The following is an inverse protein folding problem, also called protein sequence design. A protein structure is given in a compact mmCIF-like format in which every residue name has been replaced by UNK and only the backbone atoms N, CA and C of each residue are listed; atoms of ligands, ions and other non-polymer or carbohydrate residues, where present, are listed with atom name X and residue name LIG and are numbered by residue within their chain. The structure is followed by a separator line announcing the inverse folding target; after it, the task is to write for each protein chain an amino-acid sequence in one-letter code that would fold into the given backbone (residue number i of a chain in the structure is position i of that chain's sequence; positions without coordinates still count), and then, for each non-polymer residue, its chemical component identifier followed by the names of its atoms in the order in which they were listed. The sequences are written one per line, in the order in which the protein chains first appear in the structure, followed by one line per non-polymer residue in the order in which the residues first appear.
data_IF_682374324762
#
_entry.id   IF_682374324762
#
_cell.length_a   1.000
_cell.length_b   1.000
_cell.length_c   1.000
_cell.angle_alpha   90.00
_cell.angle_beta   90.00
_cell.angle_gamma   90.00
#
_symmetry.space_group_name_H-M   'P 1'
#
loop_
_entity.id
_entity.type
_entity.pdbx_description
1 polymer ?
#
# COMPACT_ATOMS: atom_id res chain seq x y z
N UNK A 1 11.86 13.03 -1.76
CA UNK A 1 10.94 13.82 -1.32
C UNK A 1 9.36 13.17 -0.74
N UNK A 2 9.52 13.53 0.23
CA UNK A 2 7.84 13.17 1.17
C UNK A 2 6.91 13.55 0.62
N UNK A 3 6.08 12.65 0.00
CA UNK A 3 5.03 12.79 -0.90
C UNK A 3 3.87 12.76 0.27
N UNK A 4 3.32 13.84 0.21
CA UNK A 4 2.17 14.57 1.34
C UNK A 4 0.83 13.37 0.98
N UNK A 5 0.69 12.42 2.22
CA UNK A 5 -1.00 11.45 1.59
C UNK A 5 -2.37 12.08 1.68
N UNK A 6 -2.64 13.69 1.76
CA UNK A 6 -3.51 14.31 1.63
C UNK A 6 -4.27 14.11 0.15
N UNK A 7 -3.58 14.13 -0.77
CA UNK A 7 -4.03 13.49 -2.15
C UNK A 7 -5.43 12.18 -1.69
N UNK A 8 -4.76 11.67 -1.03
CA UNK A 8 -6.00 10.41 -0.59
C UNK A 8 -7.00 10.88 0.11
N UNK A 9 -7.14 11.65 1.00
CA UNK A 9 -8.26 12.03 1.68
C UNK A 9 -8.90 13.02 0.66
N UNK A 10 -8.61 13.98 -0.48
CA UNK A 10 -9.17 14.93 -1.07
C UNK A 10 -10.00 13.84 -2.61
N UNK A 11 -9.20 12.96 -2.91
CA UNK A 11 -9.51 12.27 -4.05
C UNK A 11 -10.52 10.82 -3.79
N UNK A 12 -10.20 9.75 -2.54
CA UNK A 12 -10.40 8.61 -2.30
C UNK A 12 -11.70 8.54 -1.51
N UNK A 13 -12.56 7.63 -1.93
CA UNK A 13 -14.45 7.27 -1.43
C UNK A 13 -13.72 7.11 0.12
N UNK A 14 -14.72 7.10 0.54
CA UNK A 14 -15.41 6.76 2.18
C UNK A 14 -15.35 5.46 2.74
N UNK A 15 -15.92 4.58 0.95
CA UNK A 15 -15.77 3.29 1.31
C UNK A 15 -14.52 2.47 1.36
N UNK A 16 -13.25 3.48 1.25
CA UNK A 16 -12.35 2.98 1.49
C UNK A 16 -11.95 2.27 2.71
N UNK A 17 -11.34 0.56 2.41
CA UNK A 17 -10.97 -0.13 3.61
C UNK A 17 -10.29 -0.54 3.94
N UNK A 18 -8.81 -0.90 2.60
CA UNK A 18 -7.79 -1.32 2.88
C UNK A 18 -6.67 -0.61 3.60
N UNK A 19 -6.57 0.64 2.23
CA UNK A 19 -5.46 1.58 3.06
C UNK A 19 -5.81 2.25 4.24
N UNK A 20 -6.73 1.76 4.97
CA UNK A 20 -7.23 2.29 6.38
C UNK A 20 -6.39 1.54 7.35
N UNK A 21 -6.73 0.73 7.13
CA UNK A 21 -5.69 -0.87 7.46
C UNK A 21 -4.47 -0.96 7.49
N UNK A 22 -3.64 -0.25 6.50
CA UNK A 22 -2.67 -0.01 6.35
C UNK A 22 -2.25 1.04 5.64
N UNK A 23 -1.88 1.75 6.27
CA UNK A 23 -1.21 3.52 6.53
C UNK A 23 0.25 3.51 6.27
N UNK A 24 0.43 2.67 4.42
CA UNK A 24 1.83 2.68 3.66
C UNK A 24 1.54 2.81 2.53
N UNK A 25 2.50 3.42 1.92
CA UNK A 25 2.80 4.14 0.08
C UNK A 25 3.79 2.77 0.09
N UNK A 26 3.76 2.19 -0.97
CA UNK A 26 4.36 0.57 -1.53
C UNK A 26 4.61 1.35 -3.04
N UNK A 27 6.13 1.08 -3.16
CA UNK A 27 6.78 1.81 -4.30
C UNK A 27 6.97 0.03 -5.36
N UNK A 28 7.19 -0.79 -4.91
CA UNK A 28 7.58 -1.97 -5.78
C UNK A 28 7.19 -3.59 -5.28
N UNK A 29 6.95 -4.27 -6.23
CA UNK A 29 6.60 -5.70 -5.47
C UNK A 29 7.06 -6.41 -6.05
N UNK A 30 7.91 -7.68 -6.00
CA UNK A 30 8.45 -8.52 -6.42
C UNK A 30 8.29 -9.97 -5.42
N UNK A 31 7.53 -10.92 -6.28
CA UNK A 31 6.94 -12.05 -5.72
C UNK A 31 6.44 -11.58 -4.32
N UNK A 32 6.44 -12.12 -3.29
CA UNK A 32 6.11 -12.00 -1.83
C UNK A 32 6.55 -10.76 -1.13
N UNK A 33 7.40 -9.98 -1.81
CA UNK A 33 7.51 -8.85 -0.90
C UNK A 33 6.80 -7.58 -1.34
N UNK A 34 6.70 -6.75 -0.80
CA UNK A 34 6.40 -5.45 -1.12
C UNK A 34 7.81 -4.14 -0.22
N UNK A 35 7.31 -3.31 -0.80
CA UNK A 35 8.57 -2.47 -0.60
C UNK A 35 8.24 -0.99 -0.79
N UNK A 36 8.11 -0.26 0.51
CA UNK A 36 7.87 1.22 0.76
C UNK A 36 8.20 1.95 0.22
N UNK A 37 8.27 3.16 -0.13
CA UNK A 37 9.04 4.41 -0.40
C UNK A 37 9.93 4.86 0.31
N UNK A 38 10.08 4.40 1.61
CA UNK A 38 11.22 4.22 2.40
C UNK A 38 12.10 3.98 2.54
N UNK A 39 11.83 2.22 1.73
CA UNK A 39 13.12 1.38 1.76
C UNK A 39 12.48 0.39 2.15
N UNK A 40 11.49 0.14 3.45
CA UNK A 40 11.26 -1.03 4.16
C UNK A 40 10.61 -1.66 3.30
N UNK A 41 11.08 -3.05 3.78
CA UNK A 41 10.73 -4.43 2.72
C UNK A 41 9.37 -5.19 3.84
N UNK A 42 8.31 -5.69 3.45
CA UNK A 42 7.41 -6.45 3.74
C UNK A 42 7.43 -7.58 3.38
N UNK A 43 6.92 -8.57 4.00
CA UNK A 43 6.32 -10.07 3.68
C UNK A 43 4.64 -10.08 3.48
N UNK A 44 4.39 -10.54 2.06
CA UNK A 44 3.03 -9.97 1.41
C UNK A 44 2.05 -11.18 2.02
N UNK A 45 1.41 -11.29 3.11
CA UNK A 45 0.16 -12.19 3.43
C UNK A 45 -1.19 -12.19 3.04
N UNK A 46 -1.31 -10.69 1.87
CA UNK A 46 -2.09 -10.48 2.03
C UNK A 46 -2.77 -10.97 0.46
N UNK A 47 -1.69 -11.21 -0.35
CA UNK A 47 -1.13 -11.56 -1.74
C UNK A 47 -2.25 -10.77 -2.62
N UNK A 48 -2.85 -9.78 -2.61
CA UNK A 48 -3.41 -8.88 -3.41
C UNK A 48 -5.05 -9.43 -3.37
N UNK A 49 -5.54 -9.71 -1.71
CA UNK A 49 -7.12 -10.63 -1.75
C UNK A 49 -6.84 -11.61 -2.32
N UNK A 50 -5.74 -12.57 -3.06
CA UNK A 50 -5.40 -13.68 -3.63
C UNK A 50 -5.89 -13.59 -5.24
N UNK A 51 -5.94 -12.40 -5.59
CA UNK A 51 -5.62 -11.94 -6.91
C UNK A 51 -3.88 -11.71 -7.57
N UNK A 52 -2.91 -11.94 -6.97
CA UNK A 52 -1.63 -12.35 -7.25
C UNK A 52 -1.43 -13.78 -6.54
N UNK A 53 -1.19 -14.74 -8.01
CA UNK A 53 -0.58 -15.80 -7.51
C UNK A 53 0.44 -16.26 -7.82
#
# INVERSE_FOLDING_TARGET
MSQSTNIFDDLESEVRSYCRSWPVVFDTAVGSRLTDVDGKSYLDFFAGAGALN
#
